data_IF_441861866101
#
_entry.id   IF_441861866101
#
_cell.length_a   1.000
_cell.length_b   1.000
_cell.length_c   1.000
_cell.angle_alpha   90.00
_cell.angle_beta   90.00
_cell.angle_gamma   90.00
#
_symmetry.space_group_name_H-M   'P 1'
#
loop_
_entity.id
_entity.type
_entity.pdbx_description
1 polymer ?
#
# COMPACT_ATOMS: atom_id res chain seq x y z
N UNK A 1 18.50 8.50 21.47
CA UNK A 1 19.14 8.35 20.08
C UNK A 1 17.66 8.14 18.83
N UNK A 2 17.74 8.52 18.02
CA UNK A 2 16.38 7.72 16.60
C UNK A 2 16.82 7.43 16.13
N UNK A 3 15.91 5.92 16.03
CA UNK A 3 16.19 4.89 15.68
C UNK A 3 15.97 5.44 13.71
N UNK A 4 17.22 4.61 13.30
CA UNK A 4 16.94 4.95 11.47
C UNK A 4 16.00 4.35 11.03
N UNK A 5 15.00 4.85 10.11
CA UNK A 5 14.50 3.91 9.64
C UNK A 5 13.96 4.16 8.06
N UNK A 6 13.74 3.69 6.89
CA UNK A 6 13.58 3.17 5.50
C UNK A 6 12.78 2.37 5.41
N UNK A 7 11.82 3.14 4.42
CA UNK A 7 10.32 2.70 3.80
C UNK A 7 10.48 2.60 2.38
N UNK A 8 9.29 2.33 1.56
CA UNK A 8 8.57 2.08 0.50
C UNK A 8 6.74 2.57 0.46
N UNK A 9 6.70 3.73 -0.45
CA UNK A 9 5.29 4.37 -0.50
C UNK A 9 4.76 3.66 -1.52
N UNK A 10 3.82 2.79 -1.34
CA UNK A 10 3.22 1.81 -2.28
C UNK A 10 1.59 1.75 -2.17
N UNK A 11 0.71 2.16 -2.57
CA UNK A 11 -0.74 2.33 -2.02
C UNK A 11 -1.41 0.69 -2.84
N UNK A 12 -2.09 0.26 -2.01
CA UNK A 12 -2.89 -1.31 -1.84
C UNK A 12 -3.51 -1.39 -3.29
N UNK A 13 -3.78 -0.38 -4.01
CA UNK A 13 -4.90 -0.49 -5.21
C UNK A 13 -3.71 -0.70 -5.73
N UNK A 14 -2.59 -0.58 -5.70
CA UNK A 14 -1.30 -0.64 -6.72
C UNK A 14 -0.05 -2.07 -6.73
N UNK A 15 -0.97 -2.84 -5.62
CA UNK A 15 -0.88 -4.64 -5.65
C UNK A 15 -0.82 -5.67 -6.63
N UNK A 16 -0.09 -6.21 -7.09
CA UNK A 16 -0.65 -7.28 -7.66
C UNK A 16 -1.63 -7.96 -7.69
N UNK A 17 -3.16 -7.57 -7.15
CA UNK A 17 -3.78 -8.76 -6.84
C UNK A 17 -4.86 -9.02 -8.33
N UNK A 18 -4.99 -10.55 -8.09
CA UNK A 18 -6.36 -10.87 -9.43
C UNK A 18 -7.37 -10.76 -9.62
N UNK A 19 -8.11 -9.87 -8.97
CA UNK A 19 -9.45 -9.13 -8.89
C UNK A 19 -9.63 -7.71 -9.95
N UNK A 20 -8.63 -7.39 -10.52
CA UNK A 20 -8.78 -6.06 -10.73
C UNK A 20 -8.12 -4.77 -10.30
N UNK A 21 -7.84 -4.74 -8.87
CA UNK A 21 -7.25 -4.04 -7.97
C UNK A 21 -6.41 -4.37 -6.61
N UNK A 22 -5.68 -3.84 -6.63
CA UNK A 22 -4.49 -4.07 -5.34
C UNK A 22 -5.45 -4.45 -4.23
N UNK A 23 -5.42 -5.54 -3.01
CA UNK A 23 -6.39 -5.61 -2.24
C UNK A 23 -5.27 -6.18 -0.85
N UNK A 24 -6.31 -6.22 0.21
CA UNK A 24 -5.22 -7.03 1.43
C UNK A 24 -5.37 -8.32 1.35
N UNK A 25 -5.31 -9.35 0.15
CA UNK A 25 -5.22 -10.11 0.03
C UNK A 25 -3.73 -11.24 0.13
N UNK A 26 -3.37 -12.23 -0.86
CA UNK A 26 -2.38 -12.81 -0.91
C UNK A 26 -1.04 -11.79 -1.20
N UNK A 27 -1.16 -11.56 -1.79
CA UNK A 27 0.03 -10.31 -2.67
C UNK A 27 0.18 -9.08 -1.57
N UNK A 28 -0.39 -8.48 -0.88
CA UNK A 28 0.26 -7.78 0.09
C UNK A 28 0.41 -8.45 1.14
N UNK A 29 0.86 -9.86 1.38
CA UNK A 29 1.56 -10.58 2.53
C UNK A 29 2.77 -10.34 1.77
N UNK A 30 2.78 -11.19 0.14
CA UNK A 30 4.36 -11.03 -0.56
C UNK A 30 4.91 -10.17 -0.51
N UNK A 31 4.64 -9.06 -0.77
CA UNK A 31 5.05 -7.57 -0.49
C UNK A 31 5.29 -7.36 1.25
N UNK A 32 5.16 -7.56 2.07
CA UNK A 32 5.53 -7.41 3.37
C UNK A 32 6.54 -8.44 3.81
N UNK A 33 6.72 -9.57 3.05
CA UNK A 33 7.59 -10.06 3.41
C UNK A 33 8.62 -9.72 2.16
N UNK A 34 9.05 -9.26 0.77
CA UNK A 34 9.90 -8.97 0.49
C UNK A 34 10.14 -7.44 1.39
N UNK A 35 9.36 -6.60 1.47
CA UNK A 35 9.90 -5.46 2.48
C UNK A 35 10.71 -5.67 3.61
N UNK A 36 10.32 -7.38 4.68
CA UNK A 36 10.95 -7.63 5.55
C UNK A 36 12.71 -8.13 5.19
N UNK A 37 12.50 -8.78 3.90
CA UNK A 37 13.73 -9.39 3.38
C UNK A 37 14.72 -8.26 2.96
N UNK A 38 14.05 -6.90 2.60
CA UNK A 38 15.11 -6.14 1.87
C UNK A 38 15.20 -4.95 2.92
N UNK A 39 15.29 -5.28 4.60
CA UNK A 39 15.32 -4.49 5.28
C UNK A 39 14.51 -3.15 5.60
N UNK A 40 13.61 -3.11 5.00
CA UNK A 40 12.41 -2.00 4.84
C UNK A 40 11.57 -1.96 6.31
N UNK A 41 11.27 -0.70 7.43
CA UNK A 41 10.86 -0.61 8.37
C UNK A 41 9.63 0.04 8.42
N UNK A 42 9.36 0.41 7.29
CA UNK A 42 8.25 1.37 7.27
C UNK A 42 7.45 0.62 5.95
N UNK A 43 5.96 0.80 5.55
CA UNK A 43 5.14 0.79 4.46
C UNK A 43 4.11 2.23 4.65
N UNK A 44 4.26 2.85 3.59
CA UNK A 44 3.83 4.50 4.07
C UNK A 44 2.42 3.62 2.76
N UNK A 45 1.09 4.11 2.80
CA UNK A 45 0.15 4.05 1.77
C UNK A 45 -0.43 5.51 1.90
N UNK A 46 -1.45 5.91 0.87
CA UNK A 46 -2.63 6.83 0.49
C UNK A 46 -3.18 6.55 1.64
N UNK A 47 -4.96 7.07 1.67
CA UNK A 47 -5.75 7.24 2.82
C UNK A 47 -6.73 6.05 2.15
N UNK A 48 -7.17 5.02 3.47
CA UNK A 48 -8.06 4.03 3.17
C UNK A 48 -9.60 4.33 2.96
N UNK A 49 -9.63 5.45 2.90
CA UNK A 49 -11.32 5.98 2.89
C UNK A 49 -12.13 5.47 1.59
N UNK A 50 -13.05 5.49 1.56
CA UNK A 50 -13.80 4.93 0.30
C UNK A 50 -13.57 6.13 -0.92
N UNK A 51 -13.41 5.68 -2.22
CA UNK A 51 -13.23 7.09 -3.44
C UNK A 51 -14.70 6.57 -4.22
N UNK A 52 -15.13 7.99 -4.78
CA UNK A 52 -16.04 7.83 -5.68
C UNK A 52 -15.39 7.98 -7.12
N UNK A 53 -16.13 7.00 -8.14
CA UNK A 53 -15.95 7.50 -9.75
C UNK A 53 -15.99 8.83 -10.39
N UNK A 54 -17.31 9.54 -9.72
CA UNK A 54 -17.44 11.01 -9.74
C UNK A 54 -16.41 11.64 -9.37
N UNK A 55 -15.28 11.30 -8.88
CA UNK A 55 -14.33 12.59 -8.31
C UNK A 55 -13.13 11.67 -8.40
N UNK A 56 -12.99 11.05 -9.75
CA UNK A 56 -11.73 10.53 -10.32
C UNK A 56 -11.19 8.82 -9.50
N UNK A 57 -11.70 8.44 -8.48
CA UNK A 57 -11.18 7.87 -7.73
C UNK A 57 -10.26 8.32 -6.75
N UNK A 58 -10.02 9.31 -6.57
CA UNK A 58 -9.08 10.24 -5.46
C UNK A 58 -9.15 9.73 -4.01
N UNK A 59 -7.93 8.94 -3.24
CA UNK A 59 -8.28 8.59 -2.63
C UNK A 59 -7.97 10.01 -1.16
N UNK A 60 -8.17 11.36 -1.34
CA UNK A 60 -7.93 12.17 -0.51
C UNK A 60 -9.75 12.85 -0.78
N UNK A 61 -10.31 12.39 -1.43
CA UNK A 61 -11.83 13.08 -1.41
C UNK A 61 -12.69 11.79 -1.51
N UNK A 62 -13.26 11.75 -0.30
CA UNK A 62 -14.63 10.76 0.21
C UNK A 62 -15.86 11.21 0.74
#
# INVERSE_FOLDING_TARGET
MRERKSGVLLHVSSLPSDFGIGDLGPACFEFLDFLAESGQGVWQVLPLTPTDPSTGNSPYVS
#
